data_IF_866624891281
#
_entry.id   IF_866624891281
#
_cell.length_a   1.000
_cell.length_b   1.000
_cell.length_c   1.000
_cell.angle_alpha   90.00
_cell.angle_beta   90.00
_cell.angle_gamma   90.00
#
_symmetry.space_group_name_H-M   'P 1'
#
loop_
_entity.id
_entity.type
_entity.pdbx_description
1 polymer ?
#
# COMPACT_ATOMS: atom_id res chain seq x y z
N UNK A 1 -1.92 36.47 -7.12
CA UNK A 1 -2.88 35.74 -6.44
C UNK A 1 -2.36 34.50 -6.93
N UNK A 2 -2.49 33.59 -5.89
CA UNK A 2 -2.26 31.92 -5.79
C UNK A 2 -3.15 31.73 -6.21
N UNK A 3 -3.15 30.79 -6.70
CA UNK A 3 -4.36 29.74 -7.64
C UNK A 3 -4.64 29.25 -6.81
N UNK A 4 -6.25 29.42 -6.70
CA UNK A 4 -6.92 28.45 -5.00
C UNK A 4 -6.58 27.14 -5.55
N UNK A 5 -6.43 26.35 -4.33
CA UNK A 5 -5.98 24.72 -4.67
C UNK A 5 -6.94 23.73 -4.75
N UNK A 6 -6.89 22.76 -5.35
CA UNK A 6 -8.30 21.97 -5.63
C UNK A 6 -8.92 21.33 -4.57
N UNK A 7 -8.03 21.60 -3.30
CA UNK A 7 -8.61 20.91 -2.13
C UNK A 7 -9.71 21.71 -1.38
N UNK A 8 -9.13 23.27 -1.82
CA UNK A 8 -10.27 24.12 -1.00
C UNK A 8 -11.32 24.09 -1.79
N UNK A 9 -12.31 23.82 -2.80
CA UNK A 9 -13.43 23.48 -3.76
C UNK A 9 -13.98 22.15 -3.20
N UNK A 10 -13.82 21.56 -2.34
CA UNK A 10 -14.29 20.31 -1.57
C UNK A 10 -15.10 20.48 -0.92
N UNK A 11 -16.61 20.30 -0.99
CA UNK A 11 -17.30 20.02 -0.29
C UNK A 11 -17.66 19.47 1.22
N UNK A 12 -17.43 20.26 2.66
CA UNK A 12 -17.38 20.31 3.50
C UNK A 12 -19.16 19.65 4.02
N UNK A 13 -19.77 19.34 3.63
CA UNK A 13 -20.98 19.33 4.21
C UNK A 13 -21.67 17.94 3.50
N UNK A 14 -21.01 16.98 2.76
CA UNK A 14 -21.46 15.92 2.31
C UNK A 14 -21.31 14.85 3.20
N UNK A 15 -21.78 13.77 3.51
CA UNK A 15 -20.88 12.29 4.19
C UNK A 15 -21.16 11.42 3.73
N UNK A 16 -20.78 10.59 2.96
CA UNK A 16 -20.93 8.90 2.69
C UNK A 16 -21.14 8.14 3.86
N UNK A 17 -21.91 7.52 3.38
CA UNK A 17 -22.82 6.32 4.98
C UNK A 17 -22.93 4.54 3.83
N UNK A 18 -22.13 3.59 4.56
CA UNK A 18 -21.92 2.37 4.37
C UNK A 18 -22.40 1.58 5.21
N UNK A 19 -23.41 1.03 5.25
CA UNK A 19 -23.31 0.02 6.42
C UNK A 19 -23.51 0.75 8.24
N UNK A 20 -22.65 0.37 8.73
CA UNK A 20 -21.89 1.59 10.31
C UNK A 20 -20.84 2.11 10.16
N UNK A 21 -20.46 2.74 8.98
CA UNK A 21 -19.20 4.04 9.04
C UNK A 21 -20.06 4.64 8.17
N UNK A 22 -19.63 6.22 8.42
CA UNK A 22 -20.00 7.39 8.14
C UNK A 22 -18.16 7.72 7.84
N UNK A 23 -18.06 8.34 6.86
CA UNK A 23 -17.04 9.30 6.15
C UNK A 23 -17.46 10.87 6.11
N UNK A 24 -17.08 11.89 6.43
CA UNK A 24 -17.06 13.24 6.42
C UNK A 24 -16.07 13.72 6.30
N UNK A 25 -15.95 14.84 6.14
CA UNK A 25 -15.07 15.96 6.61
C UNK A 25 -15.04 17.13 7.86
N UNK A 26 -14.25 16.31 8.84
CA UNK A 26 -14.44 17.54 9.93
C UNK A 26 -14.27 18.72 9.73
N UNK A 27 -15.71 19.19 10.44
CA UNK A 27 -15.04 20.76 10.90
C UNK A 27 -15.37 21.45 12.03
N UNK A 28 -15.67 20.10 13.14
CA UNK A 28 -15.63 20.64 14.44
C UNK A 28 -13.87 19.98 15.14
N UNK A 29 -13.28 21.55 15.63
CA UNK A 29 -12.15 21.33 16.08
C UNK A 29 -11.80 19.75 17.19
N UNK A 30 -12.98 19.44 17.71
CA UNK A 30 -12.70 18.04 18.54
C UNK A 30 -12.10 16.90 17.37
N UNK A 31 -13.10 16.68 16.57
CA UNK A 31 -13.29 15.97 15.27
C UNK A 31 -11.84 16.05 14.53
N UNK A 32 -11.25 17.08 14.77
CA UNK A 32 -10.10 17.46 13.65
C UNK A 32 -8.72 16.83 14.79
N UNK A 33 -8.70 17.07 15.64
CA UNK A 33 -7.88 16.79 17.10
C UNK A 33 -7.78 15.11 16.91
N UNK A 34 -8.86 14.71 17.31
CA UNK A 34 -8.96 12.80 17.38
C UNK A 34 -8.48 12.35 15.90
N UNK A 35 -8.86 13.56 14.95
CA UNK A 35 -7.50 12.63 13.27
C UNK A 35 -6.50 12.97 13.40
N UNK A 36 -5.85 13.75 14.19
CA UNK A 36 -4.60 14.16 14.39
C UNK A 36 -3.54 13.32 15.21
N UNK A 37 -4.77 12.92 16.56
CA UNK A 37 -4.25 11.74 17.52
C UNK A 37 -3.95 10.42 17.25
N UNK A 38 -5.21 10.14 16.27
CA UNK A 38 -5.20 8.42 15.42
C UNK A 38 -4.05 8.41 14.88
N UNK A 39 -3.71 9.72 14.03
CA UNK A 39 -2.15 9.78 12.96
C UNK A 39 -1.29 9.62 13.90
N UNK A 40 -0.78 10.12 15.27
CA UNK A 40 0.19 10.03 16.19
C UNK A 40 0.30 8.98 16.13
N UNK A 41 -0.67 8.07 16.35
CA UNK A 41 -0.60 6.52 17.63
C UNK A 41 -0.29 5.92 16.25
N UNK A 42 -0.76 5.77 15.09
CA UNK A 42 -0.41 4.80 14.19
C UNK A 42 0.98 5.30 13.75
N UNK A 43 1.60 5.46 14.84
CA UNK A 43 3.44 5.82 14.40
C UNK A 43 3.52 6.83 12.77
N UNK A 44 2.64 7.35 12.31
CA UNK A 44 2.78 7.96 11.11
C UNK A 44 3.02 9.29 11.37
N UNK A 45 2.95 10.68 12.55
CA UNK A 45 3.50 11.59 12.58
C UNK A 45 4.98 11.53 12.96
N UNK A 46 5.67 10.97 13.80
CA UNK A 46 7.13 10.97 14.61
C UNK A 46 7.96 10.62 13.83
N UNK A 47 7.94 11.14 12.90
CA UNK A 47 9.12 11.32 11.55
C UNK A 47 9.67 12.11 10.50
N UNK A 48 8.33 13.02 10.25
CA UNK A 48 8.80 13.24 8.60
C UNK A 48 8.73 15.32 8.80
N UNK A 49 8.22 15.56 10.27
CA UNK A 49 7.76 17.00 10.33
C UNK A 49 7.32 17.59 11.72
N UNK A 50 8.70 17.70 12.47
CA UNK A 50 8.83 18.69 13.46
C UNK A 50 7.76 19.72 13.36
N UNK A 51 6.92 19.72 14.46
CA UNK A 51 5.72 20.92 14.24
C UNK A 51 5.63 22.10 13.19
N UNK A 52 6.71 22.76 13.05
CA UNK A 52 6.85 23.94 11.90
C UNK A 52 6.37 23.49 10.40
N UNK A 53 6.49 22.28 9.86
CA UNK A 53 6.33 21.47 8.47
C UNK A 53 4.67 21.23 8.33
N UNK A 54 4.41 20.70 9.48
CA UNK A 54 2.47 21.40 9.49
C UNK A 54 2.13 22.67 9.34
N UNK A 55 2.60 23.66 9.70
CA UNK A 55 1.98 24.67 9.67
C UNK A 55 2.52 25.67 8.03
N UNK A 56 3.51 24.96 7.33
CA UNK A 56 3.44 25.40 5.68
C UNK A 56 2.47 24.66 5.15
N UNK A 57 2.02 23.65 4.86
CA UNK A 57 1.10 22.41 4.13
C UNK A 57 -0.36 23.25 4.72
N UNK A 58 -1.36 23.41 3.53
CA UNK A 58 -2.54 23.46 3.36
C UNK A 58 -2.72 21.77 3.27
N UNK A 59 -3.77 21.44 3.98
CA UNK A 59 -4.43 20.49 3.93
C UNK A 59 -5.79 20.43 4.27
N UNK A 60 -7.06 19.78 3.91
CA UNK A 60 -7.91 18.99 4.21
C UNK A 60 -8.03 17.56 5.15
N UNK A 61 -9.08 17.33 5.93
CA UNK A 61 -8.54 16.43 6.43
C UNK A 61 -10.09 15.38 6.05
N UNK A 62 -9.79 14.53 5.89
CA UNK A 62 -11.33 13.71 6.43
C UNK A 62 -11.55 12.35 7.23
N UNK A 63 -12.13 12.27 7.61
CA UNK A 63 -12.22 11.25 8.88
C UNK A 63 -13.35 9.77 8.50
N UNK A 64 -13.48 8.64 9.34
CA UNK A 64 -14.41 7.46 9.25
C UNK A 64 -14.84 6.92 10.84
N UNK A 65 -16.07 7.60 11.29
CA UNK A 65 -16.64 7.00 12.28
C UNK A 65 -17.25 6.03 12.48
N UNK A 66 -17.49 4.79 13.45
CA UNK A 66 -18.37 4.19 13.95
C UNK A 66 -19.73 4.23 14.28
N UNK A 67 -20.50 4.72 13.59
CA UNK A 67 -21.96 4.69 14.09
C UNK A 67 -22.25 4.89 15.18
N UNK A 68 -22.29 2.84 15.87
CA UNK A 68 -22.89 2.64 16.98
C UNK A 68 -22.11 2.95 18.35
N UNK A 69 -20.51 3.46 18.31
CA UNK A 69 -19.59 3.71 19.23
C UNK A 69 -19.34 5.43 19.56
N UNK A 70 -19.92 6.29 17.88
CA UNK A 70 -19.20 7.14 17.83
C UNK A 70 -18.40 7.78 17.53
N UNK A 71 -17.08 6.89 17.33
CA UNK A 71 -15.26 7.03 17.79
C UNK A 71 -15.03 7.44 16.06
N UNK A 72 -14.19 7.96 16.24
CA UNK A 72 -13.19 8.39 14.74
C UNK A 72 -12.51 6.92 14.69
N UNK A 73 -12.50 6.19 13.80
CA UNK A 73 -11.64 4.94 13.73
C UNK A 73 -10.85 4.96 12.58
N UNK A 74 -11.07 5.80 11.60
CA UNK A 74 -10.08 6.16 10.22
C UNK A 74 -9.91 7.64 9.87
N UNK A 75 -8.86 8.26 9.38
CA UNK A 75 -8.56 9.66 9.16
C UNK A 75 -7.31 9.31 7.70
N UNK A 76 -7.43 10.76 6.88
CA UNK A 76 -6.61 10.76 5.68
C UNK A 76 -6.56 12.11 5.56
N UNK A 77 -5.19 12.76 5.27
CA UNK A 77 -5.16 13.89 5.07
C UNK A 77 -5.28 14.06 3.36
N UNK A 78 -5.97 14.86 2.84
CA UNK A 78 -5.70 15.23 0.93
C UNK A 78 -4.91 17.01 1.12
N UNK A 79 -4.11 16.71 0.41
CA UNK A 79 -3.31 18.13 -0.35
C UNK A 79 -3.46 18.09 -2.00
N UNK A 80 -2.75 19.34 -2.65
CA UNK A 80 -2.74 19.84 -3.86
C UNK A 80 -1.81 19.41 -4.01
N UNK A 81 -1.66 18.63 -5.38
CA UNK A 81 0.12 18.12 -5.94
C UNK A 81 0.53 19.23 -6.46
N UNK A 82 0.84 20.88 -6.75
CA UNK A 82 1.52 21.60 -6.90
C UNK A 82 2.20 21.84 -5.79
N UNK A 83 1.37 22.03 -4.77
CA UNK A 83 1.97 22.17 -3.27
C UNK A 83 2.97 20.80 -2.65
N UNK A 84 2.42 19.91 -2.83
CA UNK A 84 2.80 18.57 -2.86
C UNK A 84 4.66 18.72 -3.49
N UNK A 85 4.46 18.81 -4.72
CA UNK A 85 5.71 18.48 -5.86
C UNK A 85 6.71 19.99 -5.22
N UNK A 86 6.32 20.82 -4.37
CA UNK A 86 7.38 21.76 -4.08
C UNK A 86 8.56 21.28 -2.37
N UNK A 87 7.40 20.12 -2.26
CA UNK A 87 8.00 19.72 -0.66
C UNK A 87 9.63 18.42 -1.08
N UNK A 88 11.03 18.53 -0.90
CA UNK A 88 11.82 17.44 -1.31
C UNK A 88 11.21 16.32 -1.36
N UNK A 89 12.02 15.46 -2.14
CA UNK A 89 11.89 13.96 -2.97
C UNK A 89 10.21 13.40 -2.66
N UNK A 90 9.07 14.70 -2.53
CA UNK A 90 7.82 14.33 -2.80
C UNK A 90 7.24 13.97 -4.12
N UNK A 91 8.12 14.96 -5.06
CA UNK A 91 7.84 14.71 -6.61
C UNK A 91 8.80 13.46 -7.32
N UNK A 92 9.54 13.11 -6.51
CA UNK A 92 9.96 11.15 -7.11
C UNK A 92 9.22 10.34 -6.58
N UNK A 93 8.83 10.43 -5.07
CA UNK A 93 7.94 9.55 -4.39
C UNK A 93 6.18 9.28 -4.97
N UNK A 94 5.60 10.26 -5.51
CA UNK A 94 4.63 10.49 -6.14
C UNK A 94 4.50 10.68 -8.09
N UNK A 95 5.50 10.37 -8.34
CA UNK A 95 5.52 10.41 -9.65
C UNK A 95 5.39 11.71 -10.75
N UNK A 96 5.21 13.02 -9.62
CA UNK A 96 4.53 14.20 -10.15
C UNK A 96 5.67 14.83 -11.17
N UNK A 97 6.72 14.53 -12.03
CA UNK A 97 7.34 14.49 -12.72
C UNK A 97 6.58 14.41 -14.06
N UNK A 98 5.65 13.47 -14.31
CA UNK A 98 5.03 12.61 -15.51
C UNK A 98 3.50 13.79 -15.70
N UNK A 99 3.53 14.57 -14.84
CA UNK A 99 2.63 15.56 -15.33
C UNK A 99 2.90 17.10 -15.93
N UNK A 100 2.29 17.57 -16.68
CA UNK A 100 2.66 19.36 -16.74
C UNK A 100 1.60 20.56 -15.33
N UNK A 101 2.17 21.36 -15.77
CA UNK A 101 1.57 22.24 -14.14
C UNK A 101 0.24 22.61 -14.28
N UNK A 102 -0.50 22.07 -15.89
CA UNK A 102 -2.17 22.06 -15.57
C UNK A 102 -2.60 21.32 -15.32
N UNK A 103 -2.24 19.84 -15.93
CA UNK A 103 -2.40 18.50 -15.21
C UNK A 103 -2.41 18.46 -13.50
N UNK A 104 -1.30 18.69 -12.80
CA UNK A 104 -1.13 19.21 -11.80
C UNK A 104 -2.27 19.35 -10.71
N UNK A 105 -2.52 20.99 -10.72
CA UNK A 105 -3.95 22.01 -10.83
C UNK A 105 -4.83 20.83 -10.67
N UNK A 106 -4.88 19.86 -11.31
CA UNK A 106 -6.50 19.08 -10.74
C UNK A 106 -5.70 17.63 -10.66
N UNK A 107 -4.68 17.45 -9.95
CA UNK A 107 -4.68 16.57 -9.25
C UNK A 107 -4.64 16.73 -7.26
N UNK A 108 -5.52 15.57 -6.78
CA UNK A 108 -5.32 15.57 -5.51
C UNK A 108 -4.17 14.65 -4.43
N UNK A 109 -3.81 14.75 -3.65
CA UNK A 109 -2.86 13.54 -3.16
C UNK A 109 -3.35 13.23 -1.67
N UNK A 110 -3.65 11.77 -1.57
CA UNK A 110 -4.06 11.38 -0.15
C UNK A 110 -2.46 11.00 0.23
N UNK A 111 -2.17 11.54 1.46
CA UNK A 111 -1.79 11.82 2.06
C UNK A 111 -2.26 11.15 4.25
N UNK A 112 -1.05 9.92 3.91
CA UNK A 112 -1.01 9.49 5.23
C UNK A 112 -2.35 8.69 5.91
N UNK A 113 -3.18 7.79 5.43
CA UNK A 113 -4.36 7.44 5.74
C UNK A 113 -3.85 5.93 7.19
N UNK A 114 -4.52 6.70 8.18
CA UNK A 114 -4.40 6.26 9.42
C UNK A 114 -5.89 5.38 9.77
N UNK A 115 -5.92 4.43 10.52
CA UNK A 115 -7.04 3.31 10.91
C UNK A 115 -6.55 2.75 12.20
N UNK A 116 -7.53 3.15 12.66
CA UNK A 116 -7.36 2.49 14.32
C UNK A 116 -6.85 0.56 14.28
N UNK A 117 -6.21 0.16 14.76
CA UNK A 117 -5.88 -1.26 14.68
C UNK A 117 -6.80 -2.23 14.87
N UNK A 118 -7.89 -1.92 15.38
CA UNK A 118 -8.81 -2.95 15.84
C UNK A 118 -10.13 -2.45 14.76
N UNK A 119 -9.51 -1.84 13.53
CA UNK A 119 -10.45 -1.51 12.45
C UNK A 119 -9.97 -2.08 10.81
N UNK A 120 -8.44 -2.18 11.25
CA UNK A 120 -7.98 -2.48 9.95
C UNK A 120 -8.52 -3.38 8.99
N UNK A 121 -8.91 -4.36 9.31
CA UNK A 121 -9.53 -5.34 8.27
C UNK A 121 -11.40 -4.81 7.87
N UNK A 122 -11.65 -3.86 8.79
CA UNK A 122 -13.17 -3.36 8.52
C UNK A 122 -13.22 -2.44 6.89
N UNK A 123 -14.37 -2.30 6.75
CA UNK A 123 -14.67 -1.15 4.97
C UNK A 123 -14.40 0.16 5.55
N UNK A 124 -14.03 0.30 7.16
CA UNK A 124 -13.59 2.27 7.55
C UNK A 124 -12.35 2.60 6.44
N UNK A 125 -11.70 2.32 5.99
CA UNK A 125 -11.21 2.37 4.63
C UNK A 125 -11.77 2.63 3.81
N UNK A 126 -12.36 1.61 3.24
CA UNK A 126 -12.87 1.94 1.92
C UNK A 126 -13.53 2.93 2.07
N UNK A 127 -14.72 3.29 2.82
CA UNK A 127 -15.69 4.01 2.77
C UNK A 127 -15.16 5.62 2.80
N UNK A 128 -13.71 5.59 3.32
CA UNK A 128 -13.43 6.61 3.36
C UNK A 128 -12.63 7.61 2.64
N UNK A 129 -11.80 6.07 1.72
CA UNK A 129 -11.38 6.36 0.74
C UNK A 129 -12.40 6.98 -0.89
N UNK A 130 -13.40 6.30 -0.60
CA UNK A 130 -14.53 6.16 -1.46
C UNK A 130 -14.80 7.40 -1.69
N UNK A 131 -15.40 8.12 -0.64
CA UNK A 131 -15.73 9.46 -0.18
C UNK A 131 -14.54 10.61 -0.86
N UNK A 132 -13.44 10.42 -0.07
CA UNK A 132 -12.49 11.46 -0.79
C UNK A 132 -12.41 11.51 -2.38
N UNK A 133 -12.33 10.18 -2.90
CA UNK A 133 -12.60 10.29 -4.35
C UNK A 133 -13.53 10.87 -4.85
N UNK A 134 -14.63 10.69 -4.59
CA UNK A 134 -15.91 10.99 -4.92
C UNK A 134 -15.86 12.11 -4.94
N UNK A 135 -15.64 13.36 -3.63
CA UNK A 135 -15.26 14.65 -2.98
C UNK A 135 -14.50 15.48 -4.23
N UNK A 136 -13.30 14.85 -4.72
CA UNK A 136 -11.88 15.10 -5.44
C UNK A 136 -12.88 15.41 -7.31
N UNK A 137 -13.68 14.35 -7.27
CA UNK A 137 -13.64 14.73 -8.74
C UNK A 137 -15.10 15.52 -9.13
N UNK A 138 -15.78 15.86 -7.62
CA UNK A 138 -16.53 16.72 -7.37
C UNK A 138 -16.41 18.04 -7.28
N UNK A 139 -15.14 18.62 -6.92
CA UNK A 139 -14.51 19.65 -7.08
C UNK A 139 -13.84 20.23 -8.23
N UNK A 140 -14.10 19.08 -9.07
CA UNK A 140 -13.21 19.55 -10.65
C UNK A 140 -11.82 18.79 -10.50
N UNK A 141 -11.42 17.54 -9.98
CA UNK A 141 -10.36 17.01 -9.95
C UNK A 141 -10.52 15.99 -11.16
N UNK A 142 -9.25 16.03 -11.18
CA UNK A 142 -8.85 14.86 -12.33
C UNK A 142 -8.56 13.16 -12.21
N UNK A 143 -7.90 12.79 -10.86
CA UNK A 143 -7.46 11.89 -10.47
C UNK A 143 -6.77 12.07 -9.29
N UNK A 144 -6.89 11.25 -7.92
CA UNK A 144 -5.81 10.96 -7.01
C UNK A 144 -4.42 10.24 -6.96
N UNK A 145 -3.04 10.64 -6.21
CA UNK A 145 -1.86 10.19 -6.06
C UNK A 145 -2.24 9.73 -4.62
N UNK A 146 -1.54 8.76 -4.40
CA UNK A 146 -1.14 8.28 -2.96
C UNK A 146 0.49 7.00 -3.21
N UNK A 147 1.32 7.11 -1.93
CA UNK A 147 2.41 6.38 -1.66
C UNK A 147 1.72 5.08 -0.77
N UNK A 148 1.67 4.10 -1.78
CA UNK A 148 1.15 2.93 -1.28
C UNK A 148 2.10 1.97 -0.77
N UNK A 149 1.63 1.57 0.85
CA UNK A 149 2.44 0.52 1.47
C UNK A 149 2.13 -0.91 0.37
N UNK A 150 3.09 -1.58 0.46
CA UNK A 150 2.75 -2.78 -0.29
C UNK A 150 1.68 -4.01 0.54
N UNK A 151 1.67 -3.72 1.46
CA UNK A 151 1.09 -4.44 2.27
C UNK A 151 -0.77 -4.44 2.19
N UNK A 152 -0.50 -2.86 2.15
CA UNK A 152 -2.10 -2.42 1.51
C UNK A 152 -2.69 -2.74 -0.47
N UNK A 153 -1.52 -2.70 -1.03
CA UNK A 153 -1.45 -2.87 -2.28
C UNK A 153 -3.18 -3.33 -2.67
N UNK A 154 -3.14 -4.44 -2.75
CA UNK A 154 -4.58 -5.40 -2.96
C UNK A 154 -5.61 -4.43 -2.26
N UNK A 155 -5.86 -3.65 -1.63
CA UNK A 155 -6.81 -2.97 -0.86
C UNK A 155 -7.06 -1.28 -1.78
N UNK A 156 -6.17 -0.80 -2.23
CA UNK A 156 -6.01 0.10 -3.00
C UNK A 156 -6.72 -0.34 -4.83
N UNK A 157 -6.02 -1.49 -4.96
CA UNK A 157 -6.04 -2.06 -6.20
C UNK A 157 -7.61 -2.52 -6.96
N UNK A 158 -8.29 -3.05 -5.70
CA UNK A 158 -9.82 -3.46 -5.46
C UNK A 158 -10.86 -2.14 -5.18
N UNK A 159 -10.11 -0.89 -5.20
CA UNK A 159 -10.85 0.57 -4.96
C UNK A 159 -10.59 0.93 -6.50
N UNK A 160 -9.65 0.46 -7.36
CA UNK A 160 -9.26 1.29 -8.21
C UNK A 160 -8.29 1.63 -8.95
N UNK A 161 -7.08 1.99 -7.68
CA UNK A 161 -6.16 2.84 -7.68
C UNK A 161 -5.11 1.90 -8.35
N UNK A 162 -4.08 1.98 -9.38
CA UNK A 162 -3.05 1.45 -10.11
C UNK A 162 -1.64 2.18 -9.97
N UNK A 163 -0.57 1.38 -10.07
CA UNK A 163 0.22 2.13 -9.90
C UNK A 163 0.84 2.85 -10.99
N UNK A 164 1.34 3.96 -10.81
CA UNK A 164 2.39 4.97 -11.71
C UNK A 164 3.25 5.08 -11.74
N UNK A 165 4.28 4.46 -10.68
CA UNK A 165 5.60 3.76 -11.15
C UNK A 165 5.96 2.65 -10.29
N UNK A 166 7.06 2.30 -10.47
CA UNK A 166 7.58 0.92 -9.54
C UNK A 166 8.05 0.91 -8.34
N UNK A 167 7.60 -0.01 -7.49
CA UNK A 167 8.08 0.25 -5.99
C UNK A 167 9.34 0.39 -6.05
N UNK A 168 9.37 2.25 -4.90
CA UNK A 168 10.62 2.61 -4.75
C UNK A 168 10.85 2.83 -3.34
N UNK A 169 12.17 3.01 -2.87
CA UNK A 169 12.26 3.11 -1.60
C UNK A 169 12.06 4.68 -1.35
N UNK A 170 11.42 5.41 -0.23
CA UNK A 170 11.35 6.85 0.30
C UNK A 170 12.54 7.02 0.68
N UNK A 171 12.84 8.81 0.87
CA UNK A 171 13.78 9.19 2.32
C UNK A 171 13.97 8.58 3.68
N UNK A 172 13.17 8.43 3.48
CA UNK A 172 12.95 7.40 5.20
C UNK A 172 12.93 6.28 5.02
N UNK A 173 13.25 5.31 4.02
CA UNK A 173 13.72 3.69 4.04
C UNK A 173 12.93 2.72 3.81
N UNK A 174 11.66 3.24 3.49
CA UNK A 174 10.34 2.74 3.38
C UNK A 174 9.83 2.55 2.25
N UNK A 175 9.43 1.05 1.79
CA UNK A 175 9.35 0.66 -0.07
C UNK A 175 7.47 1.08 0.14
N UNK A 176 7.67 1.81 -1.31
CA UNK A 176 6.30 2.33 -1.57
C UNK A 176 6.11 2.15 -2.91
N UNK A 177 4.84 1.91 -3.28
CA UNK A 177 4.17 1.92 -5.06
C UNK A 177 3.44 3.48 -5.10
N UNK A 178 3.93 3.72 -6.09
CA UNK A 178 3.32 5.32 -6.34
C UNK A 178 1.79 4.51 -7.01
N UNK A 179 0.73 4.95 -6.53
CA UNK A 179 -0.75 4.97 -7.39
C UNK A 179 -1.37 6.12 -7.28
N UNK A 180 -2.35 5.59 -8.81
CA UNK A 180 -3.10 6.63 -9.09
C UNK A 180 -4.58 6.30 -9.00
N UNK A 181 -5.53 6.89 -8.83
CA UNK A 181 -6.91 6.76 -9.14
C UNK A 181 -7.25 7.43 -10.16
N UNK A 182 -7.33 6.93 -10.89
CA UNK A 182 -8.44 7.38 -12.33
C UNK A 182 -10.22 7.49 -12.39
N UNK A 183 -10.75 8.18 -12.79
CA UNK A 183 -12.80 7.52 -12.98
C UNK A 183 -12.44 6.99 -14.54
N UNK A 184 -11.93 5.64 -14.38
CA UNK A 184 -11.96 4.87 -15.54
C UNK A 184 -13.23 3.94 -15.70
N UNK A 185 -14.43 4.13 -16.11
CA UNK A 185 -15.59 3.26 -16.12
C UNK A 185 -15.29 2.11 -16.63
N UNK A 186 -14.67 1.66 -17.48
CA UNK A 186 -14.13 0.77 -18.34
C UNK A 186 -13.46 -0.84 -17.31
N UNK A 187 -12.18 -0.01 -16.62
CA UNK A 187 -11.49 -0.56 -15.69
C UNK A 187 -11.74 -0.83 -13.98
N UNK A 188 -12.83 0.48 -13.86
CA UNK A 188 -13.58 0.20 -12.58
C UNK A 188 -14.75 -0.84 -12.57
N UNK A 189 -14.88 -0.94 -13.75
CA UNK A 189 -16.66 -2.04 -14.01
C UNK A 189 -15.52 -3.77 -13.85
N UNK A 190 -14.64 -3.79 -14.88
CA UNK A 190 -13.68 -4.74 -14.83
C UNK A 190 -13.08 -5.85 -13.41
N UNK A 191 -12.90 -4.37 -12.99
CA UNK A 191 -12.57 -5.22 -11.23
C UNK A 191 -13.47 -5.24 -10.39
N UNK A 192 -14.40 -4.81 -10.37
CA UNK A 192 -15.92 -4.55 -9.93
C UNK A 192 -15.94 -3.71 -8.74
N UNK A 193 -15.06 -2.50 -9.05
CA UNK A 193 -14.59 -1.88 -7.71
C UNK A 193 -15.95 -1.48 -6.73
N UNK A 194 -15.83 -1.29 -5.39
CA UNK A 194 -17.36 -0.72 -4.56
C UNK A 194 -16.99 0.66 -4.88
N UNK A 195 -16.54 1.08 -5.62
CA UNK A 195 -16.38 2.75 -5.68
C UNK A 195 -17.25 2.94 -6.51
N UNK A 196 -17.23 2.34 -7.67
CA UNK A 196 -17.98 2.49 -9.07
C UNK A 196 -19.50 2.66 -8.54
N UNK A 197 -20.31 1.80 -7.88
CA UNK A 197 -21.93 2.53 -7.90
C UNK A 197 -22.45 3.69 -7.00
N UNK A 198 -21.09 4.01 -6.65
CA UNK A 198 -21.08 5.50 -5.62
C UNK A 198 -20.69 6.67 -6.17
N UNK A 199 -19.87 6.56 -7.52
CA UNK A 199 -19.40 7.72 -8.29
C UNK A 199 -20.61 8.16 -9.33
N UNK A 200 -22.32 8.25 -9.12
CA UNK A 200 -23.59 8.87 -10.02
C UNK A 200 -23.53 9.73 -9.78
N UNK A 201 -23.29 10.07 -10.94
CA UNK A 201 -23.49 11.11 -12.05
C UNK A 201 -22.08 12.11 -12.70
N UNK A 202 -20.99 10.67 -12.00
CA UNK A 202 -19.60 11.31 -12.76
C UNK A 202 -19.64 11.05 -14.16
N UNK A 203 -19.62 12.14 -15.14
CA UNK A 203 -19.16 11.76 -16.97
C UNK A 203 -18.37 11.39 -16.77
N UNK A 204 -18.17 9.92 -17.15
CA UNK A 204 -17.02 9.52 -17.33
C UNK A 204 -16.20 9.71 -19.00
N UNK A 205 -16.45 10.20 -19.62
CA UNK A 205 -16.23 10.35 -21.10
C UNK A 205 -14.88 11.58 -20.67
N UNK A 206 -15.46 12.72 -19.35
CA UNK A 206 -14.83 13.73 -19.72
C UNK A 206 -13.36 13.37 -19.40
N UNK A 207 -13.10 12.28 -18.40
CA UNK A 207 -11.86 11.72 -18.47
C UNK A 207 -11.16 10.84 -19.32
N UNK A 208 -11.66 9.89 -20.29
CA UNK A 208 -11.13 9.43 -21.66
C UNK A 208 -9.55 9.72 -21.68
N UNK A 209 -9.33 11.25 -22.13
CA UNK A 209 -7.74 11.93 -22.38
C UNK A 209 -6.78 11.28 -21.45
N UNK A 210 -7.38 11.40 -20.11
CA UNK A 210 -6.52 10.90 -18.66
C UNK A 210 -6.51 9.29 -18.70
N UNK A 211 -7.70 8.30 -19.15
CA UNK A 211 -7.06 7.04 -19.10
C UNK A 211 -6.38 6.83 -20.43
N UNK A 212 -6.67 7.01 -21.37
CA UNK A 212 -5.60 7.23 -22.79
C UNK A 212 -4.28 7.17 -22.75
N UNK A 213 -4.29 8.26 -21.76
CA UNK A 213 -2.88 8.56 -21.42
C UNK A 213 -2.29 7.80 -20.78
N UNK A 214 -2.98 7.51 -18.91
CA UNK A 214 -2.58 6.01 -18.79
C UNK A 214 -2.29 4.93 -19.24
N UNK A 215 -3.04 4.36 -20.37
CA UNK A 215 -2.97 3.74 -20.87
C UNK A 215 -1.63 3.45 -21.88
N UNK A 216 -1.24 4.25 -22.29
CA UNK A 216 -0.38 4.87 -22.82
C UNK A 216 0.95 4.18 -22.29
N UNK A 217 0.94 5.73 -20.81
CA UNK A 217 1.96 5.24 -20.06
C UNK A 217 2.71 3.80 -19.85
N UNK A 218 1.12 3.05 -19.40
CA UNK A 218 1.30 1.16 -18.92
C UNK A 218 1.56 0.33 -20.20
N UNK A 219 1.52 0.95 -21.45
CA UNK A 219 1.61 0.34 -22.62
C UNK A 219 3.60 0.51 -22.92
N UNK A 220 3.93 1.88 -22.21
CA UNK A 220 5.15 1.96 -22.18
C UNK A 220 6.22 1.52 -21.04
N UNK A 221 5.34 1.60 -20.36
CA UNK A 221 6.66 0.72 -19.25
C UNK A 221 5.74 -0.36 -18.73
N UNK A 222 6.28 -1.83 -19.06
CA UNK A 222 6.36 -2.78 -18.50
C UNK A 222 5.79 -3.01 -17.49
N UNK A 223 6.71 -2.58 -16.95
CA UNK A 223 6.68 -2.46 -15.16
C UNK A 223 5.50 -2.07 -14.63
N UNK A 224 4.61 -1.00 -15.08
CA UNK A 224 3.06 -1.04 -14.58
C UNK A 224 2.13 -1.34 -14.99
N UNK A 225 2.32 -2.50 -16.14
CA UNK A 225 1.38 -3.11 -16.51
C UNK A 225 0.62 -4.07 -15.73
N UNK A 226 0.22 -3.66 -14.66
CA UNK A 226 0.94 -4.67 -13.53
C UNK A 226 0.26 -4.30 -11.84
N UNK A 227 -0.84 -5.20 -11.60
CA UNK A 227 -0.68 -6.34 -10.90
C UNK A 227 0.36 -7.30 -10.80
N UNK A 228 1.52 -6.93 -11.43
CA UNK A 228 2.66 -7.69 -11.74
C UNK A 228 3.99 -7.07 -10.86
N UNK A 229 4.42 -8.04 -10.02
CA UNK A 229 5.16 -9.08 -10.05
C UNK A 229 4.96 -10.12 -11.58
N UNK A 230 6.07 -9.62 -12.19
CA UNK A 230 6.70 -10.69 -13.13
C UNK A 230 6.23 -11.77 -12.96
N UNK A 231 5.22 -12.45 -13.25
CA UNK A 231 4.88 -13.55 -13.23
C UNK A 231 5.35 -14.20 -14.46
N UNK A 232 6.67 -14.95 -15.02
CA UNK A 232 6.85 -15.68 -15.90
C UNK A 232 6.09 -16.84 -15.40
N UNK A 233 6.46 -18.26 -16.34
CA UNK A 233 5.73 -19.01 -16.74
C UNK A 233 5.92 -20.12 -15.16
N UNK A 234 5.70 -21.09 -15.18
CA UNK A 234 6.13 -21.70 -13.60
C UNK A 234 7.34 -23.05 -14.19
N UNK A 235 8.14 -22.59 -15.84
CA UNK A 235 9.50 -23.03 -15.93
C UNK A 235 10.12 -22.02 -15.40
N UNK A 236 10.08 -21.02 -15.01
CA UNK A 236 11.06 -20.03 -14.28
C UNK A 236 11.36 -19.91 -13.13
N UNK A 237 10.06 -20.38 -11.75
CA UNK A 237 10.65 -20.62 -10.92
C UNK A 237 10.88 -22.44 -10.19
N UNK A 238 11.60 -22.07 -9.73
CA UNK A 238 12.14 -23.68 -8.74
C UNK A 238 12.25 -23.36 -7.48
N UNK A 239 12.53 -22.00 -6.60
CA UNK A 239 12.84 -22.10 -5.50
C UNK A 239 11.54 -21.55 -4.62
N UNK A 240 9.84 -21.38 -4.92
CA UNK A 240 8.90 -20.89 -4.47
C UNK A 240 8.14 -22.54 -4.17
N UNK A 241 9.14 -23.61 -3.96
CA UNK A 241 8.66 -24.65 -3.22
C UNK A 241 8.15 -24.53 -1.88
N UNK A 242 9.44 -24.00 -0.85
CA UNK A 242 9.29 -23.94 0.87
C UNK A 242 7.72 -23.30 0.92
N UNK A 243 7.39 -23.01 -0.14
CA UNK A 243 5.76 -22.30 0.46
C UNK A 243 4.59 -23.04 0.00
N UNK A 244 4.59 -22.93 -1.51
CA UNK A 244 3.79 -23.65 -2.64
C UNK A 244 3.55 -25.30 -2.36
N UNK A 245 4.88 -26.13 -1.45
CA UNK A 245 4.32 -27.40 -1.64
C UNK A 245 3.00 -27.81 -0.70
N UNK A 246 2.88 -28.94 -1.99
CA UNK A 246 1.21 -29.53 -2.01
C UNK A 246 0.32 -28.65 -2.10
N UNK A 247 0.01 -27.48 -2.18
CA UNK A 247 -1.27 -26.23 -3.31
C UNK A 247 -1.68 -27.78 -4.04
N UNK A 248 -3.04 -27.55 -4.49
CA UNK A 248 -3.46 -27.78 -5.81
C UNK A 248 -2.84 -26.91 -6.85
N UNK A 249 -2.66 -27.23 -8.39
CA UNK A 249 -2.17 -26.77 -9.34
C UNK A 249 -3.30 -24.89 -8.98
N UNK A 250 -4.28 -25.36 -9.15
CA UNK A 250 -4.87 -23.81 -9.48
C UNK A 250 -4.87 -23.09 -7.45
N UNK A 251 -4.57 -23.12 -6.88
CA UNK A 251 -4.36 -22.79 -5.73
C UNK A 251 -2.65 -21.99 -5.67
N UNK A 252 -1.89 -23.03 -6.14
CA UNK A 252 -0.82 -22.22 -6.61
C UNK A 252 -0.66 -21.32 -7.29
N UNK A 253 -0.99 -21.48 -8.80
CA UNK A 253 -1.85 -20.10 -9.61
C UNK A 253 -1.97 -18.46 -8.90
N UNK A 254 -3.33 -19.07 -8.05
CA UNK A 254 -4.34 -18.07 -7.46
C UNK A 254 -3.02 -17.04 -6.42
N UNK A 255 -2.26 -17.95 -5.55
CA UNK A 255 -1.47 -17.70 -4.74
C UNK A 255 -0.47 -16.88 -5.25
N UNK A 256 0.68 -17.64 -6.62
CA UNK A 256 1.54 -16.45 -6.80
C UNK A 256 0.92 -15.41 -7.69
N UNK A 257 -0.02 -15.19 -8.19
CA UNK A 257 -0.64 -13.76 -8.98
C UNK A 257 -0.81 -13.04 -8.30
N UNK A 258 -0.60 -13.19 -6.70
CA UNK A 258 -0.28 -12.09 -5.67
C UNK A 258 1.18 -12.02 -5.11
N UNK A 259 2.07 -12.53 -5.45
CA UNK A 259 3.41 -12.19 -5.74
C UNK A 259 3.52 -10.27 -6.06
N UNK A 260 4.94 -10.37 -5.25
CA UNK A 260 5.61 -9.06 -5.87
C UNK A 260 7.52 -9.27 -5.52
N UNK A 261 7.54 -9.09 -6.80
CA UNK A 261 9.09 -8.87 -6.90
C UNK A 261 9.50 -7.47 -6.94
N UNK A 262 10.65 -7.51 -5.64
CA UNK A 262 11.64 -7.19 -5.48
C UNK A 262 12.59 -7.06 -5.96
N UNK A 263 14.04 -6.25 -6.53
CA UNK A 263 15.05 -6.40 -6.88
C UNK A 263 15.88 -5.20 -5.89
N UNK A 264 16.97 -5.59 -5.32
CA UNK A 264 17.88 -5.16 -4.02
C UNK A 264 19.21 -4.93 -4.48
N UNK A 265 19.48 -4.42 -4.01
CA UNK A 265 21.39 -3.79 -4.19
C UNK A 265 21.59 -4.53 -3.17
N UNK A 266 23.23 -4.36 -2.82
CA UNK A 266 23.62 -4.64 -1.34
C UNK A 266 23.73 -4.18 -0.75
N UNK A 267 23.65 -4.18 0.69
CA UNK A 267 23.21 -3.46 1.91
C UNK A 267 21.83 -2.65 1.91
N UNK A 268 21.06 -2.89 0.64
CA UNK A 268 19.29 -2.61 0.73
C UNK A 268 18.45 -3.03 2.11
N UNK A 269 18.06 -2.00 2.70
CA UNK A 269 17.12 -2.56 3.95
C UNK A 269 16.10 -2.80 2.94
N UNK A 270 15.24 -3.99 3.56
CA UNK A 270 14.30 -4.81 2.47
C UNK A 270 12.81 -4.80 3.68
N UNK A 271 12.98 -5.28 5.27
CA UNK A 271 12.57 -4.92 6.29
C UNK A 271 13.18 -4.21 7.25
N UNK A 272 12.40 -3.16 8.07
CA UNK A 272 13.06 -2.51 9.10
C UNK A 272 12.39 -2.98 10.55
N UNK A 273 13.53 -3.11 11.42
CA UNK A 273 12.81 -3.81 12.68
C UNK A 273 12.31 -2.64 12.78
N UNK A 274 10.90 -3.38 14.59
CA UNK A 274 9.71 -2.55 14.37
C UNK A 274 8.62 -1.74 13.95
N UNK A 275 8.72 -1.91 12.20
CA UNK A 275 8.19 -1.51 11.97
C UNK A 275 6.52 -2.13 11.62
N UNK A 276 5.63 -1.65 10.89
CA UNK A 276 4.34 -2.62 11.33
C UNK A 276 3.79 -3.37 10.00
N UNK A 277 4.71 -3.30 9.31
CA UNK A 277 4.37 -4.35 8.22
C UNK A 277 4.12 -5.85 8.02
N UNK A 278 2.79 -5.93 7.38
CA UNK A 278 2.70 -7.27 7.35
C UNK A 278 2.86 -8.89 6.15
N UNK A 279 3.91 -8.41 5.64
CA UNK A 279 4.52 -9.49 4.00
C UNK A 279 5.34 -10.26 4.78
N UNK A 280 5.40 -11.48 4.13
CA UNK A 280 6.52 -12.07 3.99
C UNK A 280 6.91 -12.19 2.27
N UNK A 281 7.94 -13.58 2.39
CA UNK A 281 8.40 -13.85 1.02
C UNK A 281 9.73 -15.07 1.18
N UNK A 282 10.04 -15.05 -0.20
CA UNK A 282 11.25 -15.70 -0.62
C UNK A 282 12.53 -15.39 -1.13
N UNK A 283 14.15 -15.54 -0.83
CA UNK A 283 14.71 -15.41 -1.78
C UNK A 283 14.62 -16.42 -3.15
N UNK A 284 14.21 -15.61 -4.44
CA UNK A 284 14.61 -15.72 -5.72
C UNK A 284 15.86 -16.52 -6.41
N UNK A 285 16.70 -15.04 -5.58
CA UNK A 285 17.96 -14.87 -6.28
C UNK A 285 18.90 -14.02 -4.94
N UNK A 286 20.06 -14.70 -5.12
CA UNK A 286 21.08 -13.78 -3.99
C UNK A 286 20.98 -13.99 -2.74
N UNK A 287 21.44 -13.20 -1.96
CA UNK A 287 21.14 -13.13 -0.17
C UNK A 287 20.87 -12.30 0.34
N UNK A 288 20.23 -12.56 1.34
CA UNK A 288 19.63 -11.37 2.53
C UNK A 288 20.41 -12.23 4.08
N UNK A 289 20.66 -10.60 4.68
CA UNK A 289 21.17 -11.52 6.29
C UNK A 289 19.89 -10.82 7.12
N UNK A 290 19.55 -10.83 8.32
CA UNK A 290 18.69 -10.84 9.18
C UNK A 290 19.43 -10.27 10.30
N UNK A 291 19.04 -9.10 10.40
CA UNK A 291 20.33 -8.02 11.68
C UNK A 291 18.84 -7.96 13.16
N UNK A 292 19.38 -8.33 14.02
CA UNK A 292 18.83 -7.69 15.13
C UNK A 292 19.73 -6.67 16.17
N UNK A 293 19.53 -5.50 16.34
CA UNK A 293 20.02 -4.47 16.23
C UNK A 293 21.60 -4.16 15.56
N UNK A 294 22.79 -4.30 16.10
CA UNK A 294 23.95 -4.12 15.37
C UNK A 294 24.49 -5.49 15.15
N UNK A 295 23.79 -6.68 15.20
CA UNK A 295 24.54 -7.85 14.90
C UNK A 295 23.31 -8.60 13.76
N UNK A 296 24.45 -9.55 12.66
CA UNK A 296 24.14 -10.14 12.22
C UNK A 296 23.68 -11.51 12.39
N UNK A 297 22.46 -12.37 12.71
CA UNK A 297 22.04 -13.75 13.41
C UNK A 297 21.78 -14.31 12.27
N UNK A 298 21.63 -14.53 10.83
CA UNK A 298 21.38 -15.48 10.07
C UNK A 298 21.33 -14.47 8.42
N UNK A 299 21.87 -15.24 7.56
CA UNK A 299 22.32 -15.45 6.42
C UNK A 299 21.33 -16.25 5.50
N UNK A 300 20.38 -15.70 4.82
CA UNK A 300 19.32 -15.76 3.68
C UNK A 300 19.81 -15.91 2.06
N UNK A 301 19.29 -17.69 1.75
CA UNK A 301 19.36 -17.64 0.41
C UNK A 301 18.77 -17.99 -0.36
N UNK A 302 18.63 -18.42 -1.51
CA UNK A 302 17.65 -18.76 -2.48
C UNK A 302 16.63 -19.88 -1.87
N UNK A 303 15.44 -19.83 -2.26
CA UNK A 303 14.26 -20.58 -1.37
C UNK A 303 14.08 -20.10 0.15
N UNK A 304 14.92 -19.67 0.65
CA UNK A 304 14.92 -19.13 2.17
C UNK A 304 13.77 -18.21 2.27
N UNK A 305 12.53 -18.57 3.26
CA UNK A 305 11.59 -17.63 3.83
C UNK A 305 11.92 -16.81 4.89
N UNK A 306 11.09 -14.93 4.52
CA UNK A 306 11.54 -14.51 5.50
C UNK A 306 10.86 -13.65 5.85
N UNK A 307 10.68 -12.68 6.94
CA UNK A 307 9.35 -11.89 7.35
C UNK A 307 7.96 -12.59 7.66
N UNK A 308 8.09 -14.09 7.89
CA UNK A 308 6.97 -15.00 8.36
C UNK A 308 6.93 -14.96 9.91
N UNK A 309 7.68 -14.31 10.65
CA UNK A 309 7.06 -14.33 12.28
C UNK A 309 6.28 -13.17 12.64
N UNK A 310 6.49 -12.14 11.81
CA UNK A 310 5.63 -10.51 12.11
C UNK A 310 4.31 -11.15 11.47
N UNK A 311 4.45 -11.71 10.52
CA UNK A 311 3.01 -12.03 9.48
C UNK A 311 2.20 -13.30 10.65
N UNK A 312 2.55 -14.13 11.01
CA UNK A 312 1.89 -14.87 11.95
C UNK A 312 1.31 -14.71 13.27
N UNK A 313 2.21 -13.83 13.42
CA UNK A 313 2.31 -13.96 15.04
C UNK A 313 1.42 -11.96 14.85
N UNK A 314 1.22 -11.89 13.94
CA UNK A 314 0.67 -10.54 13.63
C UNK A 314 1.24 -8.99 14.39
N UNK A 315 2.68 -9.21 14.88
CA UNK A 315 3.10 -8.64 15.63
C UNK A 315 4.09 -7.33 14.62
N UNK A 316 4.61 -6.45 15.12
CA UNK A 316 6.13 -5.58 14.92
C UNK A 316 7.16 -6.57 13.86
N UNK A 317 7.65 -5.89 13.21
CA UNK A 317 8.82 -6.74 12.34
C UNK A 317 9.79 -6.94 13.78
N UNK A 318 10.31 -8.05 14.21
CA UNK A 318 11.43 -8.46 15.18
C UNK A 318 12.88 -8.28 14.62
N UNK A 319 13.22 -8.08 13.28
CA UNK A 319 14.64 -8.04 12.84
C UNK A 319 14.59 -7.06 11.83
N UNK A 320 15.96 -6.74 11.49
CA UNK A 320 15.95 -6.09 10.35
C UNK A 320 16.15 -7.36 9.14
N UNK A 321 15.88 -6.74 7.83
CA UNK A 321 16.08 -7.54 6.94
C UNK A 321 16.73 -7.23 5.53
N UNK A 322 18.35 -7.31 5.14
CA UNK A 322 19.20 -6.57 4.67
C UNK A 322 19.63 -7.48 3.09
N UNK A 323 19.83 -6.94 2.13
CA UNK A 323 20.26 -7.98 1.00
C UNK A 323 21.69 -7.49 1.23
N UNK A 324 22.43 -8.51 1.15
CA UNK A 324 23.87 -9.42 1.31
C UNK A 324 24.50 -9.35 0.04
N UNK A 325 24.08 -9.54 -0.95
CA UNK A 325 24.95 -9.41 -2.07
C UNK A 325 24.25 -8.53 -3.33
N UNK A 326 25.17 -8.65 -4.30
CA UNK A 326 24.77 -7.77 -5.72
C UNK A 326 23.49 -8.43 -6.08
N UNK A 327 22.34 -8.00 -6.82
CA UNK A 327 21.57 -8.38 -8.05
C UNK A 327 20.98 -9.50 -6.66
N UNK A 328 20.68 -9.09 -5.77
CA UNK A 328 19.46 -9.82 -4.72
C UNK A 328 17.70 -9.63 -5.66
N UNK A 329 17.40 -10.84 -5.59
CA UNK A 329 15.93 -10.73 -5.91
C UNK A 329 15.21 -11.35 -5.09
N UNK A 330 13.81 -10.51 -4.36
CA UNK A 330 13.04 -11.31 -3.49
C UNK A 330 11.89 -11.32 -4.05
N UNK A 331 10.69 -12.23 -3.38
CA UNK A 331 8.93 -12.42 -3.95
C UNK A 331 8.69 -12.31 -2.55
N UNK A 332 7.73 -11.41 -2.45
CA UNK A 332 6.52 -10.95 -1.66
C UNK A 332 5.38 -11.83 -1.64
N UNK A 333 4.43 -11.87 -0.55
CA UNK A 333 3.30 -12.17 -0.71
C UNK A 333 2.84 -11.22 0.99
N UNK A 334 1.60 -10.76 0.40
CA UNK A 334 1.24 -10.04 1.31
C UNK A 334 -0.27 -10.54 2.15
N UNK A 335 -0.93 -9.93 3.39
CA UNK A 335 -1.96 -11.69 3.85
C UNK A 335 -3.14 -11.75 2.65
N UNK A 336 -3.15 -10.69 1.95
CA UNK A 336 -4.42 -10.91 0.68
C UNK A 336 -4.18 -12.21 -0.11
N UNK A 337 -2.69 -12.62 -0.03
CA UNK A 337 -2.88 -13.71 -0.64
C UNK A 337 -3.56 -14.88 -0.35
N UNK A 338 -3.53 -14.83 1.09
CA UNK A 338 -4.29 -16.28 1.37
C UNK A 338 -5.61 -16.13 1.24
N UNK A 339 -6.11 -14.88 0.58
CA UNK A 339 -7.02 -14.63 0.54
C UNK A 339 -8.11 -14.91 -1.33
N UNK A 340 -6.60 -15.37 -1.78
CA UNK A 340 -6.81 -15.42 -3.05
C UNK A 340 -7.00 -17.12 -3.42
N UNK A 341 -6.70 -17.74 -2.07
CA UNK A 341 -7.13 -19.17 -2.53
C UNK A 341 -8.23 -19.28 -2.01
N UNK A 342 -9.03 -20.21 -2.90
CA UNK A 342 -10.23 -20.81 -2.73
C UNK A 342 -10.81 -21.60 -1.45
N UNK A 343 -10.24 -22.65 -1.90
CA UNK A 343 -10.31 -24.02 -0.84
C UNK A 343 -8.99 -24.16 0.16
N UNK A 344 -9.62 -24.24 1.85
CA UNK A 344 -9.76 -24.14 2.65
C UNK A 344 -8.03 -25.04 3.09
N UNK A 345 -8.18 -26.04 1.94
CA UNK A 345 -6.89 -27.33 2.01
C UNK A 345 -5.59 -26.41 1.61
N UNK A 346 -5.65 -25.53 0.63
CA UNK A 346 -4.55 -24.82 0.35
C UNK A 346 -4.36 -23.88 1.19
N UNK A 347 -5.15 -22.87 1.75
CA UNK A 347 -4.63 -22.23 2.72
C UNK A 347 -4.47 -22.62 3.99
N UNK A 348 -4.81 -24.01 4.32
CA UNK A 348 -4.31 -24.54 5.58
C UNK A 348 -2.45 -24.86 4.91
N UNK A 349 -2.63 -25.30 3.88
CA UNK A 349 -0.74 -25.59 3.25
C UNK A 349 -0.09 -24.94 3.14
N UNK A 350 -0.48 -23.41 3.34
CA UNK A 350 0.38 -22.42 3.37
C UNK A 350 0.96 -22.28 4.97
N UNK A 351 -0.24 -22.48 5.30
CA UNK A 351 -0.08 -22.00 6.74
C UNK A 351 1.12 -23.21 7.65
N UNK A 352 0.73 -24.40 7.02
CA UNK A 352 1.61 -25.58 7.34
C UNK A 352 3.15 -25.18 6.61
N UNK A 353 3.16 -25.17 5.64
CA UNK A 353 4.68 -24.55 5.78
C UNK A 353 5.38 -23.44 5.72
N UNK A 354 4.75 -22.66 6.73
CA UNK A 354 5.03 -21.29 7.38
C UNK A 354 5.99 -22.27 8.66
N UNK A 355 4.72 -22.57 9.25
CA UNK A 355 5.28 -23.01 10.62
C UNK A 355 5.93 -24.40 10.52
N UNK A 356 6.18 -25.01 8.86
CA UNK A 356 7.12 -26.02 9.08
C UNK A 356 8.68 -25.34 9.50
N UNK A 357 8.83 -23.90 8.55
CA UNK A 357 10.17 -23.15 8.30
C UNK A 357 10.32 -22.24 9.74
N UNK A 358 9.61 -22.00 10.69
CA UNK A 358 9.79 -21.73 12.06
C UNK A 358 10.27 -22.77 12.92
N UNK A 359 9.64 -24.44 12.39
CA UNK A 359 10.06 -25.14 13.86
C UNK A 359 11.17 -25.42 13.14
N UNK A 360 11.99 -25.51 11.79
CA UNK A 360 13.14 -25.66 11.02
C UNK A 360 14.69 -24.90 11.78
N UNK A 361 13.54 -23.55 11.59
CA UNK A 361 14.79 -22.51 11.98
C UNK A 361 15.23 -22.47 13.82
N UNK A 362 13.86 -23.04 14.39
CA UNK A 362 14.50 -23.32 16.16
C UNK A 362 15.48 -24.04 16.23
N UNK A 363 15.23 -25.36 15.72
CA UNK A 363 15.80 -26.29 15.73
C UNK A 363 17.72 -26.36 15.12
N UNK A 364 17.67 -25.45 14.33
CA UNK A 364 19.17 -24.86 13.25
C UNK A 364 19.51 -23.89 15.11
N UNK A 365 18.76 -23.04 15.13
CA UNK A 365 19.62 -21.71 16.39
C UNK A 365 19.45 -22.86 17.55
N UNK A 366 18.47 -23.99 18.01
CA UNK A 366 19.12 -24.54 19.18
C UNK A 366 20.29 -25.04 19.50
N UNK A 367 20.39 -26.09 18.27
CA UNK A 367 22.24 -26.54 18.11
C UNK A 367 23.65 -25.55 18.38
N UNK A 368 23.37 -24.11 17.64
CA UNK A 368 24.40 -23.23 17.55
C UNK A 368 24.40 -22.98 19.37
N UNK A 369 22.82 -23.01 19.93
CA UNK A 369 23.51 -22.22 21.14
C UNK A 369 23.90 -23.54 22.31
N UNK A 370 24.15 -24.37 21.99
CA UNK A 370 24.14 -25.98 22.90
C UNK A 370 25.51 -26.70 22.42
#
# INVERSE_FOLDING_TARGET
>A
MERPSLIDAISLQWDLWIGKYRAFFPTRTEDVQDCLQLSREAGTVDGLWGEEGMERLKFQLAACQDTRTGKLIASVHLAGAPQVKAIQGKKEQYQLGLFDEERLAGLAIFWQLSIHPAHQKSQAAIVLLSHCFIEVLKAGGQAVLMSCDPGHYSIYKRLGMRPIGTLSKTAEGLFRIPMIFVPDYDYLSIIHSPVLPLMRGVNFEAFQPLCQWYYQLVRENSALQAGAAYYPSEEEFESHHAITEGLSEKGREAFLKSAVVIHCREDEVLITENDSGKAFGFVRKGMLRVVIGNKTIVQLGEGDIFGEIAFILHTKRTAQVVAASPDTEVVLFGESALHTLEEDADRAIIWRNLARVLAQRVLVTNKLLG
#
